data_IF_509444558458
#
_entry.id   IF_509444558458
#
_cell.length_a   1.000
_cell.length_b   1.000
_cell.length_c   1.000
_cell.angle_alpha   90.00
_cell.angle_beta   90.00
_cell.angle_gamma   90.00
#
_symmetry.space_group_name_H-M   'P 1'
#
loop_
_entity.id
_entity.type
_entity.pdbx_description
1 polymer ?
#
# COMPACT_ATOMS: atom_id res chain seq x y z
N UNK A 1 -3.86 9.93 -9.95
CA UNK A 1 -3.14 10.62 -10.47
C UNK A 1 -1.65 11.19 -9.42
N UNK A 2 -0.75 10.56 -8.84
CA UNK A 2 -0.08 11.55 -7.91
C UNK A 2 0.61 12.69 -8.23
N UNK A 3 1.24 13.72 -7.52
CA UNK A 3 1.68 14.64 -7.95
C UNK A 3 3.37 14.23 -8.61
N UNK A 4 3.93 13.15 -7.84
CA UNK A 4 5.29 12.39 -8.10
C UNK A 4 5.18 11.76 -9.40
N UNK A 5 4.45 11.70 -9.92
CA UNK A 5 4.82 11.12 -11.27
C UNK A 5 4.68 12.00 -12.06
N UNK A 6 4.19 13.03 -12.33
CA UNK A 6 4.22 14.49 -13.38
C UNK A 6 3.54 14.58 -13.78
N UNK A 7 2.61 15.15 -14.93
CA UNK A 7 1.44 15.14 -15.51
C UNK A 7 0.63 14.03 -16.28
N UNK A 8 -0.86 13.54 -15.40
CA UNK A 8 -1.30 13.27 -16.11
C UNK A 8 -1.55 12.70 -17.77
N UNK A 9 -1.22 11.79 -18.23
CA UNK A 9 -1.08 11.52 -19.41
C UNK A 9 -2.90 11.43 -20.48
N UNK A 10 -2.79 12.11 -21.62
CA UNK A 10 -4.06 12.03 -22.06
C UNK A 10 -4.52 10.96 -22.61
N UNK A 11 -3.26 9.96 -23.14
CA UNK A 11 -3.57 8.64 -23.82
C UNK A 11 -3.48 7.37 -22.94
N UNK A 12 -4.30 6.52 -23.06
CA UNK A 12 -4.42 5.54 -21.98
C UNK A 12 -3.97 4.15 -22.13
N UNK A 13 -2.95 4.10 -23.21
CA UNK A 13 -1.68 3.16 -23.41
C UNK A 13 -0.58 3.88 -22.78
N UNK A 14 -0.31 5.05 -23.01
CA UNK A 14 0.53 5.87 -22.48
C UNK A 14 0.25 5.71 -20.60
N UNK A 15 -0.74 6.11 -20.40
CA UNK A 15 -1.22 5.82 -18.83
C UNK A 15 -0.99 4.20 -18.08
N UNK A 16 -0.99 3.28 -19.18
CA UNK A 16 -1.06 2.06 -18.26
C UNK A 16 0.53 1.35 -18.63
N UNK A 17 0.91 1.91 -19.62
CA UNK A 17 2.57 1.27 -19.77
C UNK A 17 3.00 2.18 -18.73
N UNK A 18 3.05 3.05 -17.79
CA UNK A 18 3.73 4.02 -17.14
C UNK A 18 3.57 3.33 -15.81
N UNK A 19 1.97 2.89 -15.93
CA UNK A 19 1.86 2.34 -14.35
C UNK A 19 2.40 0.84 -14.41
N UNK A 20 2.51 -0.02 -15.37
CA UNK A 20 2.85 -1.09 -15.47
C UNK A 20 4.47 -0.96 -15.26
N UNK A 21 4.91 -0.13 -15.76
CA UNK A 21 6.28 -0.04 -15.34
C UNK A 21 6.95 0.11 -13.89
N UNK A 22 6.05 1.27 -13.50
CA UNK A 22 6.32 1.42 -11.85
C UNK A 22 5.87 -0.03 -11.09
N UNK A 23 5.04 -0.57 -11.23
CA UNK A 23 4.64 -1.89 -10.64
C UNK A 23 5.64 -2.71 -11.09
N UNK A 24 6.37 -2.97 -12.02
CA UNK A 24 7.70 -3.63 -12.18
C UNK A 24 8.69 -3.73 -11.12
N UNK A 25 8.83 -2.16 -10.64
CA UNK A 25 9.61 -1.92 -9.41
C UNK A 25 9.24 -1.98 -8.31
N UNK A 26 7.92 -2.37 -7.93
CA UNK A 26 7.06 -2.50 -6.94
C UNK A 26 7.45 -3.74 -5.84
N UNK A 27 7.51 -3.50 -4.58
CA UNK A 27 7.48 -4.85 -3.63
C UNK A 27 6.95 -5.75 -3.93
N UNK A 28 7.05 -7.09 -3.90
CA UNK A 28 6.15 -8.02 -4.32
C UNK A 28 5.30 -7.89 -2.83
N UNK A 29 3.88 -8.28 -2.75
CA UNK A 29 3.03 -8.04 -1.82
C UNK A 29 2.55 -10.02 -1.48
N UNK A 30 3.28 -10.02 -0.05
CA UNK A 30 2.58 -11.44 0.88
C UNK A 30 1.72 -11.32 0.93
N UNK A 31 0.84 -12.34 1.26
CA UNK A 31 -1.11 -12.69 1.12
C UNK A 31 -0.63 -12.64 3.06
N UNK A 32 -0.99 -12.26 4.00
CA UNK A 32 -1.04 -12.51 5.22
C UNK A 32 -2.34 -13.09 5.56
N UNK A 33 -3.64 -12.43 5.34
CA UNK A 33 -5.12 -13.20 4.98
C UNK A 33 -6.37 -11.98 4.75
N UNK A 34 -7.16 -12.96 4.32
CA UNK A 34 -7.97 -12.39 3.22
C UNK A 34 -7.64 -11.34 2.33
N UNK A 35 -7.57 -9.80 2.23
CA UNK A 35 -6.95 -9.13 1.54
C UNK A 35 -6.43 -8.32 2.19
N UNK A 36 -5.25 -8.92 3.06
CA UNK A 36 -4.38 -8.38 3.57
C UNK A 36 -3.17 -8.86 3.51
N UNK A 37 -1.93 -7.77 3.21
CA UNK A 37 -0.78 -7.91 2.78
C UNK A 37 0.21 -7.49 3.40
N UNK A 38 1.30 -7.70 3.57
CA UNK A 38 2.72 -7.25 3.61
C UNK A 38 3.86 -6.90 2.28
N UNK A 39 4.69 -5.77 2.21
CA UNK A 39 5.42 -6.00 0.96
C UNK A 39 6.67 -6.54 1.29
N UNK A 40 7.12 -7.30 0.78
CA UNK A 40 8.22 -8.02 0.70
C UNK A 40 9.57 -7.36 0.70
N UNK A 41 10.41 -6.29 1.50
CA UNK A 41 10.73 -5.39 1.68
C UNK A 41 11.96 -5.06 2.52
N UNK A 42 13.15 -4.58 2.70
CA UNK A 42 13.40 -4.84 3.66
C UNK A 42 13.45 -3.70 5.18
N UNK A 43 13.93 -3.79 6.07
CA UNK A 43 13.93 -2.95 7.23
C UNK A 43 12.63 -3.39 7.91
N UNK A 44 11.94 -3.04 9.62
CA UNK A 44 11.23 -3.50 10.47
C UNK A 44 10.10 -2.37 10.04
N UNK A 45 8.97 -2.92 10.82
CA UNK A 45 8.04 -2.14 10.64
C UNK A 45 7.07 -1.90 8.84
N UNK A 46 7.40 -2.64 8.57
CA UNK A 46 6.34 -2.66 6.86
C UNK A 46 4.57 -2.64 7.55
N UNK A 47 4.14 -1.74 6.77
CA UNK A 47 3.17 -1.70 6.68
C UNK A 47 2.21 -2.86 6.32
N UNK A 48 0.80 -3.20 6.97
CA UNK A 48 -0.01 -4.47 6.40
C UNK A 48 -1.10 -3.30 5.46
N UNK A 49 -0.87 -3.38 4.07
CA UNK A 49 -2.58 -2.96 3.09
C UNK A 49 -3.06 -3.92 3.35
N UNK A 50 -4.88 -3.72 2.49
CA UNK A 50 -5.80 -3.70 2.37
C UNK A 50 -5.76 -3.84 1.22
N UNK A 51 -5.88 -4.75 -0.27
CA UNK A 51 -5.93 -4.50 -1.43
C UNK A 51 -7.65 -5.53 -1.89
N UNK A 52 -8.61 -4.70 -2.02
CA UNK A 52 -9.84 -4.92 -2.24
C UNK A 52 -10.24 -4.80 -3.59
N UNK A 53 -10.56 -5.29 -4.84
CA UNK A 53 -10.32 -4.86 -6.10
C UNK A 53 -9.33 -3.96 -6.33
N UNK A 54 -9.67 -2.67 -6.84
CA UNK A 54 -8.96 -1.29 -7.58
C UNK A 54 -8.77 -0.88 -5.66
N UNK A 55 -9.25 -1.05 -4.73
CA UNK A 55 -8.89 0.12 -3.63
C UNK A 55 -7.44 -0.65 -2.98
N UNK A 56 -7.13 0.48 -2.34
CA UNK A 56 -5.99 0.04 -1.95
C UNK A 56 -5.52 0.91 -0.61
N UNK A 57 -5.54 0.26 0.64
CA UNK A 57 -4.96 1.20 1.97
C UNK A 57 -4.39 1.14 2.47
N UNK A 58 -3.72 1.26 3.89
CA UNK A 58 -2.77 1.08 4.89
C UNK A 58 -3.92 0.71 6.16
N UNK A 59 -4.06 -0.83 6.31
CA UNK A 59 -4.69 -1.45 7.26
C UNK A 59 -4.20 -1.34 8.98
N UNK A 60 -2.76 -1.42 8.48
CA UNK A 60 -2.09 -1.10 10.37
C UNK A 60 -0.31 -0.73 9.88
N UNK A 61 -0.16 0.29 10.81
CA UNK A 61 1.31 0.81 10.31
C UNK A 61 2.56 -0.16 10.47
N UNK A 62 2.46 -1.59 10.75
CA UNK A 62 2.93 -2.47 11.27
C UNK A 62 2.03 -3.82 11.82
N UNK A 63 2.82 -5.42 11.76
CA UNK A 63 2.37 -6.27 11.74
C UNK A 63 1.16 -6.35 12.77
N UNK A 64 2.06 -5.44 14.25
CA UNK A 64 1.39 -5.83 15.94
C UNK A 64 0.18 -5.03 15.45
N UNK A 65 0.15 -3.84 14.89
CA UNK A 65 -1.14 -2.67 14.63
C UNK A 65 -1.97 -3.25 14.30
N UNK A 66 -1.85 -4.38 12.90
CA UNK A 66 -2.83 -4.46 12.20
C UNK A 66 -3.36 -5.72 12.93
N UNK A 67 -2.57 -6.78 13.48
CA UNK A 67 -3.45 -7.77 14.54
C UNK A 67 -4.34 -7.14 15.28
N UNK A 68 -2.96 -6.27 16.28
CA UNK A 68 -4.69 -5.12 17.03
C UNK A 68 -5.98 -4.62 16.34
N UNK A 69 -5.72 -4.33 14.91
CA UNK A 69 -7.17 -3.92 14.59
C UNK A 69 -8.14 -4.71 13.72
N UNK A 70 -7.70 -6.38 13.30
CA UNK A 70 -8.01 -6.83 12.50
C UNK A 70 -9.07 -7.91 13.97
N UNK A 71 -8.16 -7.78 15.27
CA UNK A 71 -8.98 -8.83 15.91
C UNK A 71 -9.63 -7.64 17.29
N UNK A 72 -9.86 -6.42 16.90
CA UNK A 72 -10.75 -5.45 17.29
C UNK A 72 -10.02 -5.13 18.86
N UNK A 73 -9.15 -5.20 19.13
CA UNK A 73 -8.54 -4.78 20.09
C UNK A 73 -7.91 -3.21 20.17
N UNK A 74 -8.03 -2.78 18.76
CA UNK A 74 -7.42 -1.13 18.25
C UNK A 74 -8.48 -0.41 17.37
N UNK A 75 -9.14 0.64 16.64
CA UNK A 75 -9.95 0.73 15.68
C UNK A 75 -9.09 1.32 14.53
N UNK A 76 -9.05 0.41 13.33
CA UNK A 76 -8.66 1.38 12.16
C UNK A 76 -8.53 2.84 12.18
N UNK A 77 -8.93 3.47 12.87
CA UNK A 77 -9.08 4.65 13.16
C UNK A 77 -8.06 5.55 13.62
N UNK A 78 -7.67 4.71 14.09
CA UNK A 78 -6.31 5.18 15.36
C UNK A 78 -4.89 4.92 14.52
N UNK A 79 -4.41 4.75 13.70
CA UNK A 79 -3.65 4.70 12.61
C UNK A 79 -2.70 6.12 12.58
N UNK A 80 -1.54 6.20 13.03
CA UNK A 80 -1.23 7.54 12.35
C UNK A 80 -0.54 7.55 11.26
N UNK A 81 -1.47 7.27 10.25
CA UNK A 81 -0.54 7.99 8.99
C UNK A 81 0.82 8.39 8.46
N UNK A 82 0.40 9.61 9.49
CA UNK A 82 1.90 10.37 8.78
C UNK A 82 2.64 9.76 9.08
N UNK A 83 2.88 8.44 10.07
CA UNK A 83 4.16 7.64 10.68
C UNK A 83 4.55 6.80 9.54
N UNK A 84 3.14 6.10 8.74
CA UNK A 84 3.78 5.13 8.21
C UNK A 84 4.66 5.02 7.64
N UNK A 85 5.56 4.03 7.93
CA UNK A 85 6.46 3.45 6.50
C UNK A 85 6.12 3.98 4.91
N UNK A 86 6.64 4.25 3.75
CA UNK A 86 6.07 4.60 2.40
C UNK A 86 6.59 2.91 2.57
N UNK A 87 6.00 2.79 1.33
CA UNK A 87 6.66 1.60 0.15
C UNK A 87 6.82 1.96 -0.92
N UNK A 88 7.44 1.87 -1.90
CA UNK A 88 7.42 2.13 -2.79
C UNK A 88 6.19 2.23 -3.73
N UNK A 89 5.75 2.37 -4.48
CA UNK A 89 4.32 2.37 -5.86
C UNK A 89 3.44 1.95 -4.52
N UNK A 90 3.24 1.46 -3.73
CA UNK A 90 1.82 0.58 -3.05
C UNK A 90 1.66 2.32 -1.97
N UNK A 91 2.57 2.68 -1.67
CA UNK A 91 1.96 3.86 -0.95
C UNK A 91 1.64 5.40 -1.99
N UNK A 92 1.77 5.13 -3.25
CA UNK A 92 1.72 6.42 -3.92
C UNK A 92 -0.08 5.92 -4.65
N UNK A 93 -0.31 4.73 -4.55
CA UNK A 93 -2.02 4.34 -5.31
C UNK A 93 -2.86 4.50 -3.68
N UNK A 94 -2.48 4.91 -3.03
CA UNK A 94 -3.40 4.84 -1.65
C UNK A 94 -3.88 6.48 -2.20
#
# INVERSE_FOLDING_TARGET
>A
WNTDWGNEPKDSNELVDIVRHKLVFAPKLIPVFSHRYIPMCGGNNNPVFSVCGTDVIYYGSNIDEYLEIEFKKKKQQSIDFPKVKKIPFWSEVI
#
